data_IF_120496229094
#
_entry.id   IF_120496229094
#
_cell.length_a   1.000
_cell.length_b   1.000
_cell.length_c   1.000
_cell.angle_alpha   90.00
_cell.angle_beta   90.00
_cell.angle_gamma   90.00
#
_symmetry.space_group_name_H-M   'P 1'
#
loop_
_entity.id
_entity.type
_entity.pdbx_description
1 polymer ?
#
# COMPACT_ATOMS: atom_id res chain seq x y z
N UNK A 1 10.02 71.89 -19.83
CA UNK A 1 9.95 70.42 -20.27
C UNK A 1 10.10 69.19 -19.28
N UNK A 2 9.49 68.80 -18.43
CA UNK A 2 9.47 67.55 -17.48
C UNK A 2 7.84 66.94 -17.56
N UNK A 3 8.29 65.65 -18.44
CA UNK A 3 7.47 64.60 -18.10
C UNK A 3 7.57 63.57 -17.18
N UNK A 4 6.36 63.88 -16.22
CA UNK A 4 5.99 62.85 -15.08
C UNK A 4 5.42 61.90 -15.48
N UNK A 5 6.51 60.55 -15.38
CA UNK A 5 5.81 59.13 -16.24
C UNK A 5 5.53 58.48 -14.45
N UNK A 6 3.93 58.56 -14.03
CA UNK A 6 3.30 58.01 -13.22
C UNK A 6 3.44 56.38 -13.52
N UNK A 7 4.36 55.83 -13.01
CA UNK A 7 4.01 54.35 -13.05
C UNK A 7 3.27 53.69 -11.72
N UNK A 8 1.99 53.86 -11.74
CA UNK A 8 1.18 53.25 -11.14
C UNK A 8 0.85 51.93 -11.14
N UNK A 9 1.76 50.51 -10.32
CA UNK A 9 0.89 49.28 -10.62
C UNK A 9 -0.18 49.80 -9.56
N UNK A 10 -1.26 49.49 -10.14
CA UNK A 10 -2.48 48.84 -9.45
C UNK A 10 -2.70 47.48 -9.67
N UNK A 11 -2.35 46.78 -9.06
CA UNK A 11 -3.12 45.45 -9.44
C UNK A 11 -4.60 45.71 -9.05
N UNK A 12 -5.04 45.42 -10.36
CA UNK A 12 -6.62 45.56 -10.61
C UNK A 12 -7.05 43.72 -10.26
N UNK A 13 -7.53 43.45 -9.32
CA UNK A 13 -8.37 42.77 -9.01
C UNK A 13 -9.48 42.54 -10.04
N UNK A 14 -9.13 42.03 -11.49
CA UNK A 14 -10.36 41.81 -12.44
C UNK A 14 -11.06 40.96 -11.87
N UNK A 15 -12.12 41.36 -11.15
CA UNK A 15 -13.69 40.54 -11.22
C UNK A 15 -13.73 40.61 -12.72
N UNK A 16 -13.57 38.86 -13.18
CA UNK A 16 -14.50 38.71 -14.56
C UNK A 16 -15.51 39.23 -15.07
N UNK A 17 -15.58 39.42 -15.94
CA UNK A 17 -16.58 40.22 -16.63
C UNK A 17 -17.95 39.23 -16.12
N UNK A 18 -18.13 38.06 -16.13
CA UNK A 18 -18.65 37.08 -16.29
C UNK A 18 -19.71 36.96 -14.41
N UNK A 19 -18.24 37.22 -13.73
CA UNK A 19 -18.79 37.67 -12.15
C UNK A 19 -19.54 38.99 -11.68
N UNK A 20 -19.48 40.05 -12.74
CA UNK A 20 -19.45 41.51 -12.39
C UNK A 20 -21.04 40.99 -13.22
N UNK A 21 -21.47 40.45 -14.29
CA UNK A 21 -22.99 40.37 -15.01
C UNK A 21 -23.31 39.48 -14.08
N UNK A 22 -23.28 38.23 -13.54
CA UNK A 22 -23.62 37.87 -12.62
C UNK A 22 -24.14 38.23 -11.76
N UNK A 23 -23.31 38.98 -10.52
CA UNK A 23 -23.72 39.75 -9.35
C UNK A 23 -24.70 40.92 -10.16
N UNK A 24 -24.75 41.70 -10.83
CA UNK A 24 -25.61 42.58 -11.22
C UNK A 24 -26.92 41.70 -12.06
N UNK A 25 -27.09 40.60 -12.44
CA UNK A 25 -28.22 39.82 -12.49
C UNK A 25 -29.10 39.68 -11.47
N UNK A 26 -28.20 39.14 -10.30
CA UNK A 26 -28.50 38.75 -8.78
C UNK A 26 -29.65 39.94 -8.10
N UNK A 27 -28.37 41.07 -8.45
CA UNK A 27 -28.75 42.95 -8.06
C UNK A 27 -30.26 43.35 -8.52
N UNK A 28 -30.32 42.98 -9.83
CA UNK A 28 -31.67 43.63 -10.48
C UNK A 28 -33.11 43.25 -10.00
N UNK A 29 -33.55 43.93 -9.17
CA UNK A 29 -34.63 44.76 -8.11
C UNK A 29 -35.73 44.83 -9.27
N UNK A 30 -36.53 44.08 -9.73
CA UNK A 30 -37.75 44.24 -10.05
C UNK A 30 -38.94 43.13 -10.18
N UNK A 31 -39.53 43.13 -9.10
CA UNK A 31 -41.07 43.04 -9.49
C UNK A 31 -41.48 41.52 -9.07
N UNK A 32 -40.63 40.61 -8.30
CA UNK A 32 -41.24 39.43 -7.11
C UNK A 32 -39.94 38.99 -6.36
N UNK A 33 -40.34 38.99 -5.04
CA UNK A 33 -39.23 38.66 -4.22
C UNK A 33 -39.62 37.37 -4.19
N UNK A 34 -40.17 36.56 -4.70
CA UNK A 34 -40.34 35.10 -4.68
C UNK A 34 -39.44 34.20 -6.06
N UNK A 35 -39.59 35.56 -7.08
CA UNK A 35 -38.35 34.35 -7.81
C UNK A 35 -36.89 35.03 -7.65
N UNK A 36 -36.54 35.74 -6.79
CA UNK A 36 -35.33 36.32 -6.27
C UNK A 36 -34.78 35.08 -4.97
N UNK A 37 -35.95 34.68 -4.69
CA UNK A 37 -36.09 33.69 -3.76
C UNK A 37 -35.64 32.24 -4.17
N UNK A 38 -36.50 31.73 -5.18
CA UNK A 38 -36.08 30.43 -5.72
C UNK A 38 -34.94 30.54 -6.67
N UNK A 39 -34.18 31.59 -6.86
CA UNK A 39 -32.47 31.90 -7.42
C UNK A 39 -31.76 31.56 -6.58
N UNK A 40 -31.71 31.88 -5.38
CA UNK A 40 -31.28 31.75 -4.03
C UNK A 40 -31.22 30.25 -3.75
N UNK A 41 -31.79 29.64 -3.11
CA UNK A 41 -32.11 28.43 -2.93
C UNK A 41 -31.67 27.21 -3.90
N UNK A 42 -31.70 27.71 -5.38
CA UNK A 42 -31.20 27.03 -6.40
C UNK A 42 -29.74 27.05 -6.51
N UNK A 43 -29.04 28.43 -6.21
CA UNK A 43 -27.29 28.55 -5.95
C UNK A 43 -27.26 27.76 -4.52
N UNK A 44 -27.77 27.86 -3.63
CA UNK A 44 -27.33 27.09 -2.45
C UNK A 44 -27.49 25.39 -2.53
N UNK A 45 -28.43 24.88 -3.06
CA UNK A 45 -28.95 23.64 -3.68
C UNK A 45 -27.43 22.81 -4.75
N UNK A 46 -27.25 23.85 -5.22
CA UNK A 46 -26.04 23.48 -6.64
C UNK A 46 -24.60 23.31 -5.52
N UNK A 47 -24.46 24.86 -4.82
CA UNK A 47 -23.27 24.82 -3.92
C UNK A 47 -23.33 23.84 -2.94
N UNK A 48 -24.00 23.46 -2.12
CA UNK A 48 -24.20 22.16 -1.20
C UNK A 48 -23.88 20.79 -2.42
N UNK A 49 -24.72 20.70 -3.29
CA UNK A 49 -24.28 19.15 -4.30
C UNK A 49 -22.29 19.56 -4.58
N UNK A 50 -22.27 20.45 -4.89
CA UNK A 50 -21.02 20.33 -5.61
C UNK A 50 -19.90 20.27 -4.21
N UNK A 51 -19.74 21.09 -3.10
CA UNK A 51 -19.23 20.42 -2.17
C UNK A 51 -19.08 18.99 -1.72
N UNK A 52 -20.28 18.63 -1.60
CA UNK A 52 -20.74 17.25 -0.71
C UNK A 52 -19.69 16.43 -2.37
N UNK A 53 -20.03 16.33 -3.19
CA UNK A 53 -18.80 15.81 -4.42
C UNK A 53 -17.33 16.18 -4.51
N UNK A 54 -16.90 17.01 -4.04
CA UNK A 54 -15.78 17.75 -3.60
C UNK A 54 -15.33 16.57 -2.33
N UNK A 55 -15.79 16.87 -1.30
CA UNK A 55 -15.61 16.12 0.36
C UNK A 55 -15.68 14.44 -0.24
N UNK A 56 -16.65 13.77 -1.29
CA UNK A 56 -16.69 12.75 -0.93
C UNK A 56 -15.21 12.16 -1.90
N UNK A 57 -15.09 13.01 -3.14
CA UNK A 57 -14.13 12.58 -4.28
C UNK A 57 -12.30 12.82 -2.96
N UNK A 58 -12.38 14.26 -2.26
CA UNK A 58 -10.75 14.05 -1.20
C UNK A 58 -11.16 13.01 -0.41
N UNK A 59 -11.92 12.74 0.33
CA UNK A 59 -11.49 11.12 1.33
C UNK A 59 -11.75 9.84 0.38
N UNK A 60 -12.63 9.91 -0.94
CA UNK A 60 -11.64 8.80 -1.63
C UNK A 60 -10.56 8.80 -2.42
N UNK A 61 -9.74 10.04 -2.50
CA UNK A 61 -8.51 9.63 -3.09
C UNK A 61 -7.39 9.72 -1.85
N UNK A 62 -7.86 10.73 -0.62
CA UNK A 62 -6.98 10.45 0.27
C UNK A 62 -6.67 8.94 1.32
N UNK A 63 -8.20 7.84 1.01
CA UNK A 63 -8.52 6.63 1.30
C UNK A 63 -7.58 5.47 0.47
N UNK A 64 -7.18 6.39 -1.19
CA UNK A 64 -6.72 5.55 -1.91
C UNK A 64 -5.19 5.43 -2.02
N UNK A 65 -4.89 6.46 -1.87
CA UNK A 65 -3.48 7.22 -1.47
C UNK A 65 -2.86 5.72 -0.20
N UNK A 66 -3.12 6.43 0.95
CA UNK A 66 -3.36 5.97 2.08
C UNK A 66 -3.12 4.24 2.21
N UNK A 67 -4.25 3.60 1.44
CA UNK A 67 -4.44 1.96 1.19
C UNK A 67 -2.49 1.15 -0.05
N UNK A 68 -3.15 2.80 -0.63
CA UNK A 68 -1.55 1.77 -1.96
C UNK A 68 -0.58 2.15 -1.11
N UNK A 69 -0.18 3.34 -0.02
CA UNK A 69 1.11 3.33 0.71
C UNK A 69 1.59 2.34 1.44
N UNK A 70 0.04 1.66 2.36
CA UNK A 70 0.26 0.25 3.30
C UNK A 70 0.18 -0.76 2.46
N UNK A 71 -0.34 -1.28 0.86
CA UNK A 71 0.66 -2.15 0.34
C UNK A 71 1.52 -2.69 -0.22
N UNK A 72 2.00 -1.43 -0.58
CA UNK A 72 3.24 -1.11 -1.31
C UNK A 72 4.49 -1.60 -0.61
N UNK A 73 4.32 -0.61 0.89
CA UNK A 73 5.45 -1.18 1.71
C UNK A 73 5.31 -2.71 2.05
N UNK A 74 4.76 -3.64 1.66
CA UNK A 74 4.64 -4.90 2.09
C UNK A 74 4.98 -6.05 0.82
N UNK A 75 4.30 -5.38 -0.24
CA UNK A 75 4.25 -6.26 -0.90
C UNK A 75 5.75 -5.75 -1.82
N UNK A 76 6.29 -6.36 -2.84
CA UNK A 76 7.23 -6.28 -3.99
C UNK A 76 6.37 -5.16 -5.50
N UNK A 77 6.60 -4.26 -5.98
CA UNK A 77 6.03 -3.91 -7.18
C UNK A 77 6.05 -4.69 -8.32
N UNK A 78 6.82 -5.47 -8.25
CA UNK A 78 6.87 -6.39 -8.95
C UNK A 78 7.36 -7.78 -9.03
N UNK A 79 6.77 -8.93 -9.33
CA UNK A 79 7.13 -10.34 -9.23
C UNK A 79 7.61 -11.06 -10.63
N UNK A 80 8.75 -11.90 -10.71
CA UNK A 80 8.92 -12.20 -11.75
C UNK A 80 9.61 -13.77 -11.03
N UNK A 81 8.63 -14.65 -12.50
CA UNK A 81 8.65 -16.29 -11.72
C UNK A 81 9.02 -16.99 -13.09
N UNK A 82 9.91 -18.14 -12.91
CA UNK A 82 9.72 -19.18 -14.21
C UNK A 82 8.47 -19.50 -14.22
N UNK A 83 8.01 -19.67 -15.50
CA UNK A 83 6.59 -20.50 -15.72
C UNK A 83 6.90 -21.85 -16.15
N UNK A 84 7.90 -21.90 -16.67
CA UNK A 84 8.33 -23.61 -17.21
C UNK A 84 9.82 -24.02 -16.67
N UNK A 85 9.68 -24.72 -16.09
CA UNK A 85 10.87 -25.84 -15.24
C UNK A 85 11.86 -26.28 -16.25
N UNK A 86 11.16 -27.06 -16.90
CA UNK A 86 11.44 -28.03 -18.18
C UNK A 86 13.16 -27.22 -18.84
N UNK A 87 13.30 -25.72 -19.19
CA UNK A 87 14.06 -25.47 -19.79
C UNK A 87 15.17 -24.97 -18.67
N UNK A 88 14.86 -25.16 -17.49
CA UNK A 88 16.20 -24.74 -16.33
C UNK A 88 16.83 -23.70 -16.51
N UNK A 89 15.95 -22.35 -16.79
CA UNK A 89 16.14 -21.31 -16.28
C UNK A 89 17.03 -20.76 -14.82
N UNK A 90 18.10 -20.16 -15.20
CA UNK A 90 18.48 -20.24 -13.47
C UNK A 90 18.20 -18.47 -12.84
N UNK A 91 17.46 -18.22 -11.71
CA UNK A 91 17.35 -17.07 -11.07
C UNK A 91 18.43 -16.47 -11.11
N UNK A 92 19.47 -16.76 -11.00
CA UNK A 92 20.65 -15.80 -11.48
C UNK A 92 20.66 -15.33 -12.57
N UNK A 93 20.34 -15.90 -13.63
CA UNK A 93 20.51 -15.30 -15.06
C UNK A 93 19.28 -14.36 -15.53
N UNK A 94 17.72 -14.37 -14.26
CA UNK A 94 17.00 -13.48 -14.43
C UNK A 94 17.48 -12.30 -13.61
N UNK A 95 18.02 -12.75 -12.63
CA UNK A 95 18.89 -11.09 -11.54
C UNK A 95 19.86 -10.52 -12.28
N UNK A 96 20.60 -10.96 -13.32
CA UNK A 96 21.23 -10.12 -14.23
C UNK A 96 20.65 -9.20 -15.38
N UNK A 97 19.37 -10.09 -15.59
CA UNK A 97 18.47 -9.52 -17.10
C UNK A 97 18.10 -8.46 -16.15
N UNK A 98 17.48 -8.02 -15.09
CA UNK A 98 16.83 -7.38 -14.17
C UNK A 98 17.78 -6.22 -13.66
N UNK A 99 19.19 -6.53 -12.99
CA UNK A 99 20.04 -5.81 -12.88
C UNK A 99 20.24 -4.51 -13.81
N UNK A 100 20.44 -5.31 -14.99
CA UNK A 100 20.16 -4.31 -16.26
C UNK A 100 19.68 -3.02 -16.47
N UNK A 101 18.52 -3.25 -15.77
CA UNK A 101 17.25 -2.09 -15.97
C UNK A 101 17.50 -1.05 -15.14
N UNK A 102 17.84 0.09 -15.76
CA UNK A 102 17.96 1.63 -14.55
C UNK A 102 16.94 1.25 -14.36
N UNK A 103 15.35 1.40 -14.41
CA UNK A 103 14.59 1.57 -13.23
C UNK A 103 14.39 0.41 -12.20
N UNK A 104 14.98 -0.10 -11.93
CA UNK A 104 14.93 -1.69 -11.07
C UNK A 104 15.96 -0.95 -9.54
N UNK A 105 15.33 -1.00 -8.48
CA UNK A 105 16.21 0.28 -7.62
C UNK A 105 16.56 -0.98 -6.65
N UNK A 106 16.14 -2.52 -6.75
CA UNK A 106 16.54 -3.75 -6.25
C UNK A 106 15.70 -4.48 -6.30
N UNK A 107 16.41 -5.91 -6.22
CA UNK A 107 15.90 -6.87 -6.43
C UNK A 107 16.38 -8.53 -5.47
N UNK A 108 15.28 -9.03 -4.91
CA UNK A 108 15.92 -10.14 -3.81
C UNK A 108 15.15 -10.81 -4.57
N UNK A 109 15.72 -12.30 -4.26
CA UNK A 109 15.00 -14.07 -4.75
C UNK A 109 14.51 -14.12 -3.65
N UNK A 110 13.07 -14.72 -3.63
CA UNK A 110 12.34 -14.89 -2.25
C UNK A 110 11.81 -17.17 -3.05
N UNK A 111 11.31 -17.52 -2.07
CA UNK A 111 10.44 -18.96 -2.35
C UNK A 111 9.03 -18.62 -1.73
N UNK A 112 8.15 -18.76 -2.19
CA UNK A 112 6.60 -18.20 -1.14
C UNK A 112 6.47 -19.71 -1.77
N UNK A 113 5.45 -20.89 -0.67
CA UNK A 113 4.59 -21.71 -0.47
C UNK A 113 3.51 -22.01 0.53
N UNK A 114 2.44 -22.65 0.48
CA UNK A 114 1.47 -22.60 1.50
C UNK A 114 2.08 -23.27 2.72
N UNK A 115 1.67 -23.17 4.13
CA UNK A 115 2.07 -23.83 4.95
C UNK A 115 0.81 -24.07 5.87
N UNK A 116 0.64 -24.48 7.52
CA UNK A 116 -0.03 -24.68 8.22
C UNK A 116 1.11 -24.34 9.54
N UNK A 117 0.10 -23.43 10.51
CA UNK A 117 1.21 -22.96 11.38
C UNK A 117 0.51 -23.79 12.49
N UNK A 118 1.22 -24.03 13.75
CA UNK A 118 0.57 -24.72 15.02
C UNK A 118 1.29 -24.16 15.91
N UNK A 119 0.82 -23.74 16.99
CA UNK A 119 1.05 -23.31 18.16
C UNK A 119 0.09 -23.06 19.31
N UNK A 120 0.15 -23.72 20.59
CA UNK A 120 -1.00 -24.09 21.69
C UNK A 120 -1.88 -24.76 21.12
N UNK A 121 -1.88 -25.45 20.44
CA UNK A 121 -3.14 -26.38 19.94
C UNK A 121 -4.09 -25.62 18.96
N UNK A 122 -3.67 -24.22 18.38
CA UNK A 122 -4.43 -23.41 17.50
C UNK A 122 -3.28 -23.44 16.19
N UNK A 123 -4.19 -24.15 14.98
CA UNK A 123 -3.72 -24.15 13.77
C UNK A 123 -4.39 -23.02 12.82
N UNK A 124 -3.79 -22.36 12.05
CA UNK A 124 -3.88 -21.41 10.67
C UNK A 124 -2.96 -21.87 9.95
N UNK A 125 -4.16 -21.60 8.56
CA UNK A 125 -3.58 -21.94 7.04
C UNK A 125 -2.47 -20.23 7.01
N UNK A 126 -1.06 -20.43 6.33
CA UNK A 126 -0.33 -18.97 6.12
C UNK A 126 0.51 -19.29 4.80
N UNK A 127 0.63 -18.31 4.10
CA UNK A 127 1.74 -17.99 3.06
C UNK A 127 3.21 -18.31 4.00
N UNK A 128 3.79 -19.03 3.65
CA UNK A 128 5.31 -18.67 4.30
C UNK A 128 6.71 -18.49 3.24
N UNK A 129 7.27 -17.21 3.32
CA UNK A 129 8.01 -16.69 2.40
C UNK A 129 9.45 -16.92 3.32
N UNK A 130 9.86 -17.71 2.17
CA UNK A 130 11.64 -18.17 2.23
C UNK A 130 12.32 -16.81 2.14
N UNK A 131 13.12 -15.65 2.80
CA UNK A 131 13.77 -14.81 2.32
C UNK A 131 15.46 -14.60 2.64
N UNK A 132 16.04 -13.86 1.83
CA UNK A 132 17.45 -13.68 2.58
C UNK A 132 16.99 -12.15 3.18
N UNK A 133 17.47 -11.90 4.37
CA UNK A 133 17.19 -10.78 4.65
C UNK A 133 17.95 -9.60 4.51
N UNK A 134 19.22 -9.69 3.86
CA UNK A 134 20.29 -9.01 3.27
C UNK A 134 19.14 -8.00 2.09
N UNK A 135 19.59 -8.82 1.83
CA UNK A 135 18.52 -8.66 0.04
C UNK A 135 17.15 -8.43 0.07
N UNK A 136 15.90 -8.88 0.99
CA UNK A 136 14.85 -8.20 1.21
C UNK A 136 14.79 -6.82 1.68
N UNK A 137 15.80 -6.13 2.44
CA UNK A 137 15.66 -5.11 2.57
C UNK A 137 15.90 -4.31 1.56
N UNK A 138 16.51 -4.00 0.71
CA UNK A 138 16.43 -3.40 -0.50
C UNK A 138 15.25 -3.38 -1.48
N UNK A 139 14.04 -4.23 -1.47
CA UNK A 139 12.99 -4.19 -1.88
C UNK A 139 11.99 -4.11 -1.08
N UNK A 140 11.96 -3.94 -0.02
CA UNK A 140 10.41 -4.14 0.93
C UNK A 140 10.75 -3.49 2.46
N UNK A 141 10.44 -2.79 3.02
CA UNK A 141 10.31 -2.09 3.99
C UNK A 141 9.80 -2.38 4.99
N UNK A 142 8.62 -3.39 5.58
CA UNK A 142 8.10 -4.04 6.17
C UNK A 142 9.37 -4.24 7.61
N UNK A 143 10.49 -4.36 7.53
CA UNK A 143 11.38 -4.36 8.51
C UNK A 143 11.18 -2.97 9.77
N UNK A 144 10.76 -1.83 8.99
CA UNK A 144 10.71 -0.95 9.88
C UNK A 144 9.46 -0.52 10.49
N UNK A 145 8.34 -1.64 10.59
CA UNK A 145 7.05 -1.36 10.76
C UNK A 145 7.28 -2.25 11.98
N UNK A 146 8.36 -3.36 12.03
CA UNK A 146 8.37 -4.43 13.52
C UNK A 146 8.02 -3.61 14.73
N UNK A 147 6.83 -4.67 15.05
CA UNK A 147 6.23 -4.02 16.83
C UNK A 147 7.37 -4.85 17.96
N UNK A 148 8.00 -6.42 17.58
CA UNK A 148 9.04 -6.78 18.20
C UNK A 148 9.70 -7.54 17.55
N UNK A 149 10.90 -7.86 18.30
CA UNK A 149 11.77 -8.43 17.65
C UNK A 149 12.69 -7.41 16.89
N UNK A 150 13.97 -8.30 16.38
CA UNK A 150 14.31 -7.43 15.01
C UNK A 150 14.86 -8.23 13.86
N UNK A 151 14.57 -7.59 12.86
CA UNK A 151 14.90 -8.43 11.23
C UNK A 151 16.43 -8.89 11.18
N UNK A 152 17.15 -8.47 11.88
CA UNK A 152 17.93 -9.00 11.89
C UNK A 152 18.86 -10.25 13.02
N UNK A 153 17.62 -10.36 13.22
CA UNK A 153 17.78 -11.88 14.11
C UNK A 153 17.55 -12.99 13.55
N UNK A 154 16.95 -12.88 11.94
CA UNK A 154 16.97 -13.44 10.94
C UNK A 154 17.95 -14.21 10.62
N UNK A 155 18.36 -15.81 11.43
CA UNK A 155 19.43 -15.83 10.68
C UNK A 155 19.46 -17.33 9.50
N UNK A 156 20.06 -17.30 8.87
CA UNK A 156 20.19 -18.49 8.05
C UNK A 156 20.59 -19.69 8.29
N UNK A 157 19.97 -20.61 8.60
CA UNK A 157 20.07 -21.86 9.23
C UNK A 157 19.63 -22.30 10.77
N UNK A 158 19.32 -20.73 11.45
CA UNK A 158 18.15 -21.29 12.15
C UNK A 158 17.41 -21.92 12.51
N UNK A 159 16.65 -21.71 11.38
CA UNK A 159 15.02 -21.87 11.33
C UNK A 159 14.22 -20.75 12.41
N UNK A 160 14.69 -19.51 11.72
CA UNK A 160 13.90 -18.47 12.42
C UNK A 160 12.76 -17.75 11.92
N UNK A 161 11.60 -17.63 12.54
CA UNK A 161 10.48 -17.10 11.67
C UNK A 161 10.00 -15.88 12.23
N UNK A 162 9.42 -14.67 10.65
CA UNK A 162 8.93 -13.86 11.90
C UNK A 162 7.29 -13.87 11.17
N UNK A 163 6.54 -13.53 11.96
CA UNK A 163 5.17 -13.70 12.36
C UNK A 163 4.62 -12.21 11.96
N UNK A 164 3.40 -11.87 11.48
CA UNK A 164 2.59 -10.79 11.16
C UNK A 164 1.63 -10.41 12.41
N UNK A 165 1.87 -9.78 13.29
CA UNK A 165 1.51 -8.86 14.56
C UNK A 165 -0.16 -9.88 15.08
N UNK A 166 -1.24 -9.74 14.05
CA UNK A 166 -2.34 -10.67 14.11
C UNK A 166 -2.34 -12.19 14.39
N UNK A 167 -0.95 -12.75 13.39
CA UNK A 167 -1.33 -13.95 13.43
C UNK A 167 -0.48 -14.27 14.44
N UNK A 168 0.58 -13.62 15.51
CA UNK A 168 1.41 -13.94 16.65
C UNK A 168 0.12 -14.21 17.55
N UNK A 169 -0.59 -12.65 18.01
CA UNK A 169 -2.02 -12.67 18.66
C UNK A 169 -2.84 -13.92 18.64
N UNK A 170 -3.13 -14.26 17.41
CA UNK A 170 -4.13 -15.44 17.41
C UNK A 170 -3.46 -17.06 17.61
N UNK A 171 -2.05 -17.05 16.98
CA UNK A 171 -1.30 -18.49 17.89
C UNK A 171 -0.64 -18.29 19.00
N UNK A 172 -1.34 -17.69 19.81
CA UNK A 172 -0.57 -16.85 21.50
C UNK A 172 0.83 -17.12 21.23
N UNK A 173 1.85 -16.62 20.03
CA UNK A 173 2.94 -16.85 19.66
C UNK A 173 3.66 -15.11 20.22
N UNK A 174 5.38 -15.52 21.05
CA UNK A 174 5.77 -14.24 21.56
C UNK A 174 7.17 -14.65 21.24
N UNK A 175 7.76 -13.76 20.95
CA UNK A 175 9.28 -13.25 20.37
C UNK A 175 10.07 -13.93 21.48
N UNK A 176 11.01 -14.47 20.57
CA UNK A 176 11.73 -15.84 21.67
C UNK A 176 10.90 -17.34 21.64
N UNK A 177 9.54 -17.26 22.03
CA UNK A 177 8.86 -18.65 21.18
C UNK A 177 9.47 -19.63 20.49
N UNK A 178 8.32 -20.59 20.31
CA UNK A 178 8.38 -21.55 19.32
C UNK A 178 7.46 -21.78 18.29
N UNK A 179 6.90 -21.99 17.12
CA UNK A 179 5.72 -22.37 16.28
C UNK A 179 6.45 -24.04 15.44
N UNK A 180 5.29 -24.32 15.04
CA UNK A 180 5.21 -25.56 14.36
C UNK A 180 5.12 -25.09 13.05
N UNK A 181 5.72 -25.60 11.73
CA UNK A 181 5.65 -24.99 10.45
C UNK A 181 4.97 -26.61 10.08
N UNK A 182 3.94 -27.13 9.25
CA UNK A 182 3.18 -27.96 8.80
C UNK A 182 2.86 -27.87 7.22
N UNK A 183 3.79 -28.75 5.89
CA UNK A 183 3.73 -28.38 4.85
C UNK A 183 3.17 -29.83 4.50
N UNK A 184 2.26 -29.31 3.61
CA UNK A 184 1.60 -30.25 2.84
C UNK A 184 1.43 -31.10 2.20
N UNK A 185 3.54 -30.90 1.48
CA UNK A 185 4.07 -31.83 0.71
C UNK A 185 5.25 -32.76 1.95
N UNK A 186 4.38 -33.74 1.83
CA UNK A 186 5.30 -34.92 2.40
C UNK A 186 5.82 -35.71 1.66
N UNK A 187 6.66 -36.35 3.06
CA UNK A 187 7.34 -37.59 2.11
C UNK A 187 6.12 -39.00 1.93
N UNK A 188 6.35 -39.29 0.42
CA UNK A 188 5.37 -40.42 0.54
C UNK A 188 6.51 -41.64 1.03
N UNK A 189 5.38 -42.01 1.86
CA UNK A 189 5.50 -43.77 2.42
C UNK A 189 5.07 -44.81 2.33
N UNK A 190 5.52 -46.41 1.90
CA UNK A 190 4.64 -47.10 1.93
C UNK A 190 3.13 -46.95 2.39
N UNK A 191 2.82 -46.44 4.42
CA UNK A 191 2.08 -46.24 4.54
C UNK A 191 1.03 -44.99 4.34
N UNK A 192 1.36 -43.88 3.07
CA UNK A 192 0.94 -42.74 2.91
C UNK A 192 1.74 -41.55 3.27
N UNK A 193 1.43 -40.11 2.62
CA UNK A 193 1.80 -39.08 2.72
C UNK A 193 1.77 -38.48 3.89
N UNK A 194 3.33 -38.29 4.74
CA UNK A 194 3.40 -38.19 6.27
C UNK A 194 3.91 -36.36 6.00
N UNK A 195 3.16 -35.53 6.71
CA UNK A 195 3.65 -34.17 6.66
C UNK A 195 4.79 -33.92 7.11
N UNK A 196 5.73 -33.17 6.54
CA UNK A 196 6.57 -32.33 7.16
C UNK A 196 6.42 -31.11 8.10
N UNK A 197 6.91 -31.75 9.62
CA UNK A 197 6.65 -30.68 10.92
C UNK A 197 8.21 -30.47 10.84
N UNK A 198 8.25 -28.96 11.40
CA UNK A 198 9.70 -28.47 11.71
C UNK A 198 9.14 -26.94 12.65
N UNK A 199 9.80 -27.01 13.50
CA UNK A 199 9.61 -25.77 14.90
C UNK A 199 10.80 -25.04 14.21
N UNK A 200 10.40 -23.57 14.25
CA UNK A 200 10.81 -22.22 13.89
C UNK A 200 10.52 -21.37 15.08
N UNK A 201 11.91 -20.82 15.81
CA UNK A 201 12.08 -19.69 16.58
C UNK A 201 11.33 -18.44 16.05
N UNK A 202 10.69 -18.08 16.91
CA UNK A 202 9.63 -16.61 16.91
C UNK A 202 10.80 -15.21 16.96
N UNK A 203 11.70 -14.50 15.98
CA UNK A 203 12.65 -13.51 16.47
C UNK A 203 11.89 -12.36 15.74
#
# INVERSE_FOLDING_TARGET
>A
NAAFIFSGNRKQTMISLETWIGLRYLRAKKRSGFMSFIGIISIIGIAIGVMALIVVLSVVNGFQKDVRSQLFSVAPHAEIGFYDTENGGSWQDLRKMVAGNKNVLGSAPYIADQALLANNGVVRGVQVRGIDPQEEKQVVDYWKKMTAGKFEDLKPGEFDIILGQELANELGAEVGGKVTVITPEGNVTPAGVVPRLKQFNVV
#
